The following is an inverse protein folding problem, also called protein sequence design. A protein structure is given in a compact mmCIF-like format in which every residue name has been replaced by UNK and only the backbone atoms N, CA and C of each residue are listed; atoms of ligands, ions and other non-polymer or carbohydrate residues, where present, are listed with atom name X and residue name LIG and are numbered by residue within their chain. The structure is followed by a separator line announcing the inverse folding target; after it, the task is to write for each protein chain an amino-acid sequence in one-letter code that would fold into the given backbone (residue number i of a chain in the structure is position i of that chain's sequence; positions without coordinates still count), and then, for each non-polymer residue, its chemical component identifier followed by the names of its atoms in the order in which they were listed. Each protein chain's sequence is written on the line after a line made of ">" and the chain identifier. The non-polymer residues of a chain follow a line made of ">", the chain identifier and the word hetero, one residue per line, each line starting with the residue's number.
data_IF_574199091385
#
_entry.id   IF_574199091385
#
_cell.length_a   1.000
_cell.length_b   1.000
_cell.length_c   1.000
_cell.angle_alpha   90.00
_cell.angle_beta   90.00
_cell.angle_gamma   90.00
#
_symmetry.space_group_name_H-M   'P 1'
#
loop_
_entity.id
_entity.type
_entity.pdbx_description
1 polymer ?
#
# COMPACT_ATOMS: atom_id res chain seq x y z
N UNK A 1 -6.51 8.83 -15.62
CA UNK A 1 -5.08 8.22 -15.90
C UNK A 1 -5.80 6.99 -14.24
N UNK A 2 -5.13 6.00 -14.41
CA UNK A 2 -4.68 4.98 -13.12
C UNK A 2 -3.82 5.47 -12.46
N UNK A 3 -3.74 5.25 -11.68
CA UNK A 3 -2.19 5.19 -10.21
C UNK A 3 -1.78 3.96 -10.31
N UNK A 4 -2.74 3.44 -10.65
CA UNK A 4 -1.75 1.59 -10.56
C UNK A 4 -1.21 1.76 -12.46
N UNK A 5 0.22 1.60 -11.84
CA UNK A 5 1.44 1.84 -12.81
C UNK A 5 1.59 0.32 -13.46
N UNK A 6 2.73 0.29 -13.98
CA UNK A 6 3.41 -0.84 -14.56
C UNK A 6 4.26 -1.89 -13.19
N UNK A 7 4.76 -1.17 -12.59
CA UNK A 7 5.43 -2.25 -11.30
C UNK A 7 4.87 -1.24 -9.84
N UNK A 8 4.24 -0.08 -10.32
CA UNK A 8 3.68 0.53 -8.61
C UNK A 8 2.53 1.76 -9.02
N UNK A 9 2.37 1.73 -7.67
CA UNK A 9 1.20 2.66 -7.84
C UNK A 9 1.54 3.79 -7.00
N UNK A 10 1.29 5.07 -8.57
CA UNK A 10 1.99 6.93 -7.81
C UNK A 10 1.00 7.48 -8.66
N UNK A 11 0.98 8.93 -7.44
CA UNK A 11 0.21 9.68 -8.05
C UNK A 11 0.47 11.32 -7.31
N UNK A 12 -0.66 12.50 -7.74
CA UNK A 12 -0.04 13.38 -7.03
C UNK A 12 -1.15 12.93 -5.47
N UNK A 13 -0.37 13.23 -3.91
CA UNK A 13 -1.17 13.26 -2.80
C UNK A 13 -1.58 14.16 -2.89
N UNK A 14 -3.47 14.03 -2.72
CA UNK A 14 -4.23 14.64 -2.34
C UNK A 14 -4.84 14.66 -3.26
N UNK A 15 -4.92 14.38 -4.38
CA UNK A 15 -5.48 14.40 -5.32
C UNK A 15 -5.81 13.60 -6.37
N UNK A 16 -5.10 12.57 -6.71
CA UNK A 16 -4.71 11.48 -7.31
C UNK A 16 -4.58 10.48 -6.14
N UNK A 17 -3.82 10.16 -4.90
CA UNK A 17 -3.89 9.27 -3.73
C UNK A 17 -4.29 10.31 -2.89
N UNK A 18 -5.41 9.80 -2.23
CA UNK A 18 -6.19 10.28 -1.03
C UNK A 18 -6.02 9.51 0.40
N UNK A 19 -6.39 9.94 1.49
CA UNK A 19 -6.44 9.49 2.36
C UNK A 19 -7.39 8.18 2.51
N UNK A 20 -8.41 8.24 1.49
CA UNK A 20 -9.66 7.09 1.45
C UNK A 20 -8.78 6.46 0.47
N UNK A 21 -8.27 6.50 -0.53
CA UNK A 21 -7.73 5.39 -1.48
C UNK A 21 -6.76 4.55 -0.85
N UNK A 22 -5.79 5.51 0.33
CA UNK A 22 -4.77 4.45 1.09
C UNK A 22 -5.73 3.20 2.03
N UNK A 23 -7.21 3.83 2.46
CA UNK A 23 -7.12 2.99 3.19
C UNK A 23 -7.82 1.85 2.50
N UNK A 24 -8.68 2.01 1.61
CA UNK A 24 -9.26 1.27 0.72
C UNK A 24 -7.78 0.15 0.16
N UNK A 25 -6.88 0.70 -0.22
CA UNK A 25 -6.04 -0.31 -0.39
C UNK A 25 -5.62 -1.04 0.21
N UNK A 26 -5.32 -0.38 1.49
CA UNK A 26 -5.13 -1.30 2.84
C UNK A 26 -5.77 -2.02 2.63
N UNK A 27 -6.96 -2.07 2.92
CA UNK A 27 -7.74 -3.00 2.95
C UNK A 27 -7.44 -4.61 1.51
N UNK A 28 -7.78 -4.27 0.26
CA UNK A 28 -7.28 -4.63 -0.58
C UNK A 28 -6.19 -5.52 -0.49
N UNK A 29 -4.88 -4.79 -0.21
CA UNK A 29 -3.47 -5.75 -0.04
C UNK A 29 -3.86 -6.81 1.22
N UNK A 30 -4.55 -6.74 1.98
CA UNK A 30 -4.56 -7.64 3.10
C UNK A 30 -5.45 -8.89 2.84
N UNK A 31 -6.85 -8.38 1.73
CA UNK A 31 -7.41 -9.12 1.54
C UNK A 31 -7.05 -9.96 0.46
N UNK A 32 -6.76 -9.32 -0.73
CA UNK A 32 -6.14 -10.14 -1.88
C UNK A 32 -4.79 -10.79 -1.95
N UNK A 33 -4.07 -10.29 -1.14
CA UNK A 33 -2.69 -11.75 -1.42
C UNK A 33 -3.21 -12.14 0.25
N UNK A 34 -4.45 -12.32 0.41
CA UNK A 34 -4.32 -12.93 2.15
C UNK A 34 -2.94 -12.59 3.03
N UNK A 35 -3.08 -11.40 3.74
CA UNK A 35 -1.85 -11.18 4.33
C UNK A 35 -2.21 -11.00 5.56
N UNK A 36 -2.32 -11.86 6.15
CA UNK A 36 -2.58 -12.32 7.92
C UNK A 36 -1.46 -11.22 8.78
N UNK A 37 -0.28 -10.61 7.76
CA UNK A 37 0.38 -9.43 8.68
C UNK A 37 0.97 -8.71 7.29
N UNK A 38 1.14 -7.18 7.40
CA UNK A 38 1.77 -6.66 6.86
C UNK A 38 2.99 -5.55 7.29
N UNK A 39 3.73 -5.58 6.44
CA UNK A 39 5.41 -4.78 6.95
C UNK A 39 5.17 -3.63 6.37
N UNK A 40 4.95 -2.47 7.24
CA UNK A 40 4.72 -0.93 6.18
C UNK A 40 5.67 -0.20 6.93
N UNK A 41 6.49 0.29 5.41
CA UNK A 41 7.48 1.07 5.85
C UNK A 41 7.47 2.75 4.64
N UNK A 42 7.93 3.89 5.24
CA UNK A 42 7.22 4.79 4.41
C UNK A 42 8.77 5.67 4.21
N UNK A 43 9.06 6.87 3.25
CA UNK A 43 10.09 7.71 3.26
C UNK A 43 9.92 8.57 3.61
N UNK A 44 10.59 9.64 3.63
CA UNK A 44 10.35 11.22 4.49
C UNK A 44 9.25 12.38 3.89
N UNK A 45 8.96 11.88 2.70
CA UNK A 45 7.81 12.73 1.77
C UNK A 45 6.50 13.17 3.17
N UNK A 46 6.11 14.79 3.18
CA UNK A 46 5.51 14.61 3.73
C UNK A 46 4.27 14.56 4.40
N UNK A 47 3.50 14.44 2.46
CA UNK A 47 2.11 13.50 2.43
C UNK A 47 1.98 11.95 3.04
N UNK A 48 3.24 11.16 3.33
CA UNK A 48 3.38 9.41 3.69
C UNK A 48 2.82 9.85 4.98
N UNK A 49 2.91 10.62 5.92
CA UNK A 49 2.52 10.45 7.25
C UNK A 49 0.70 9.76 7.35
N UNK A 50 0.13 10.49 6.76
CA UNK A 50 -1.28 10.58 6.89
C UNK A 50 -1.46 9.40 6.11
N UNK A 51 -1.03 9.51 4.32
CA UNK A 51 -1.42 8.15 3.57
C UNK A 51 -0.69 6.64 4.66
N UNK A 52 0.33 6.85 5.37
CA UNK A 52 0.94 5.97 6.13
C UNK A 52 0.01 5.22 7.22
N UNK A 53 -0.76 6.54 7.49
CA UNK A 53 -1.82 6.48 8.88
C UNK A 53 -2.93 5.57 8.23
N UNK A 54 -3.95 5.95 7.43
CA UNK A 54 -5.06 5.62 6.30
C UNK A 54 -4.84 4.34 6.20
N UNK A 55 -3.47 4.02 5.25
CA UNK A 55 -3.14 2.52 4.85
C UNK A 55 -3.46 1.14 6.19
N UNK A 56 -2.87 1.62 6.79
CA UNK A 56 -2.48 1.27 7.78
C UNK A 56 -3.51 0.87 8.96
N UNK A 57 -4.52 1.74 9.42
CA UNK A 57 -6.29 1.67 9.04
C UNK A 57 -6.63 0.51 8.39
N UNK A 58 -6.43 0.36 6.85
CA UNK A 58 -6.82 -0.19 6.02
C UNK A 58 -7.03 -1.74 6.40
N UNK A 59 -5.71 -1.73 6.75
CA UNK A 59 -5.27 -3.29 6.63
C UNK A 59 -5.69 -4.14 8.21
N UNK A 60 -5.72 -3.09 9.39
CA UNK A 60 -6.24 -3.64 10.34
C UNK A 60 -7.60 -4.18 10.26
N UNK A 61 -8.47 -2.97 9.62
CA UNK A 61 -9.60 -3.23 9.69
C UNK A 61 -10.23 -4.45 8.57
N UNK A 62 -9.26 -5.32 8.41
CA UNK A 62 -9.82 -6.65 7.60
C UNK A 62 -8.95 -8.13 9.01
N UNK A 63 -8.38 -7.59 10.12
CA UNK A 63 -8.16 -8.46 11.34
C UNK A 63 -6.80 -8.91 10.56
N UNK A 64 -6.11 -8.02 9.53
CA UNK A 64 -4.50 -8.40 9.58
C UNK A 64 -3.49 -7.45 10.93
N UNK A 65 -2.35 -7.96 10.78
CA UNK A 65 -1.63 -7.35 11.75
C UNK A 65 -0.93 -6.13 10.69
N UNK A 66 -0.42 -5.24 11.27
CA UNK A 66 0.56 -4.88 10.83
C UNK A 66 2.12 -4.62 11.76
N UNK A 67 3.16 -4.58 11.06
CA UNK A 67 4.60 -4.14 11.27
C UNK A 67 4.89 -2.82 10.81
N UNK A 68 4.88 -1.61 11.51
CA UNK A 68 5.32 -0.65 11.24
C UNK A 68 7.13 -0.79 11.26
N UNK A 69 7.59 -0.96 10.03
CA UNK A 69 9.16 -0.18 9.79
C UNK A 69 9.09 1.27 10.23
N UNK A 70 8.58 2.27 10.05
CA UNK A 70 8.74 3.36 10.16
C UNK A 70 9.38 3.99 8.65
N UNK A 71 10.05 5.28 9.17
CA UNK A 71 11.03 5.86 7.95
C UNK A 71 12.19 4.80 7.93
N UNK A 72 11.71 4.64 6.31
CA UNK A 72 13.00 4.27 5.54
C UNK A 72 13.36 3.69 4.04
N UNK A 73 14.37 3.01 4.50
CA UNK A 73 14.53 2.87 2.20
C UNK A 73 13.32 1.89 2.13
N UNK A 74 13.60 1.85 0.47
CA UNK A 74 12.39 0.44 0.15
C UNK A 74 13.65 -0.44 0.02
N UNK A 75 15.04 -0.54 0.31
CA UNK A 75 15.46 -2.08 0.48
C UNK A 75 14.96 -2.66 1.14
N UNK A 76 14.43 -2.68 2.57
CA UNK A 76 13.94 -3.02 3.72
C UNK A 76 12.86 -3.53 3.25
N UNK A 77 11.96 -3.67 2.18
CA UNK A 77 10.54 -4.23 1.93
C UNK A 77 11.16 -6.06 1.91
N UNK A 78 12.24 -6.09 0.77
CA UNK A 78 12.44 -7.26 0.29
C UNK A 78 13.41 -8.16 1.87
N UNK A 79 14.16 -7.20 2.63
CA UNK A 79 14.36 -7.90 4.07
C UNK A 79 13.15 -8.45 4.74
N UNK A 80 11.92 -7.78 4.84
CA UNK A 80 11.01 -8.11 5.80
C UNK A 80 10.55 -9.01 5.46
N UNK A 81 10.30 -9.23 4.17
CA UNK A 81 9.07 -10.23 3.71
C UNK A 81 10.52 -11.78 3.57
N UNK A 82 11.55 -11.73 4.40
CA UNK A 82 12.19 -13.01 4.24
C UNK A 82 12.40 -12.98 5.99
N UNK A 83 12.43 -11.68 6.32
CA UNK A 83 13.22 -12.19 8.10
C UNK A 83 11.59 -11.93 9.34
N UNK A 84 11.22 -10.92 8.58
CA UNK A 84 9.57 -11.47 9.46
C UNK A 84 8.68 -11.78 9.26
N UNK A 85 7.57 -12.42 10.23
CA UNK A 85 6.25 -13.16 9.60
C UNK A 85 5.01 -12.19 8.99
N UNK A 86 5.46 -11.82 7.83
CA UNK A 86 4.73 -11.21 7.17
C UNK A 86 4.30 -11.80 5.89
N UNK A 87 3.52 -11.32 5.24
CA UNK A 87 3.27 -12.21 3.96
C UNK A 87 3.20 -11.18 2.97
N UNK A 88 3.22 -9.58 3.18
CA UNK A 88 3.16 -8.66 2.18
C UNK A 88 4.48 -7.46 2.72
N UNK A 89 4.58 -6.68 2.31
CA UNK A 89 5.32 -5.67 2.76
C UNK A 89 5.11 -4.52 1.52
N UNK A 90 5.26 -3.22 2.28
CA UNK A 90 4.54 -1.90 1.23
C UNK A 90 5.64 -0.71 1.69
N UNK A 91 5.83 -0.14 0.63
CA UNK A 91 6.56 0.87 0.92
C UNK A 91 5.85 2.52 0.67
N UNK A 92 5.67 3.05 1.18
CA UNK A 92 4.84 4.39 0.69
C UNK A 92 5.72 5.57 0.21
N UNK A 93 6.17 5.54 -0.76
CA UNK A 93 7.31 6.18 -1.20
C UNK A 93 6.62 6.75 -3.17
N UNK A 94 7.34 7.34 -3.54
CA UNK A 94 7.76 8.09 -4.88
C UNK A 94 8.91 7.94 -6.07
N UNK A 95 9.74 7.44 -5.00
CA UNK A 95 11.77 7.41 -5.21
C UNK A 95 11.95 8.60 -5.94
N UNK A 96 12.10 8.68 -6.72
CA UNK A 96 12.31 10.04 -7.62
C UNK A 96 11.44 11.38 -8.04
N UNK A 97 10.26 10.84 -8.01
CA UNK A 97 9.45 11.99 -7.94
C UNK A 97 9.35 13.05 -7.81
N UNK A 98 8.91 14.68 -8.07
CA UNK A 98 8.92 15.33 -7.31
C UNK A 98 7.59 15.48 -6.24
N UNK A 99 8.16 16.49 -5.09
CA UNK A 99 7.74 16.47 -3.79
C UNK A 99 6.30 16.08 -3.54
N UNK A 100 5.50 16.67 -4.42
CA UNK A 100 3.83 16.44 -4.54
C UNK A 100 3.25 14.83 -4.76
N UNK A 101 4.25 14.10 -5.37
CA UNK A 101 3.88 12.70 -5.34
C UNK A 101 4.17 11.80 -4.46
N UNK A 102 3.63 10.88 -4.82
CA UNK A 102 3.87 9.64 -3.33
C UNK A 102 3.02 8.57 -3.99
N UNK A 103 3.61 7.22 -3.44
CA UNK A 103 3.23 6.32 -4.15
C UNK A 103 3.26 4.99 -3.06
N UNK A 104 2.89 3.62 -3.67
CA UNK A 104 3.35 2.11 -2.73
C UNK A 104 3.38 1.05 -3.89
N UNK A 105 4.81 0.91 -2.94
CA UNK A 105 5.37 -0.04 -3.58
C UNK A 105 5.18 -1.32 -2.62
N UNK A 106 4.86 -2.00 -3.23
CA UNK A 106 4.07 -3.33 -2.61
C UNK A 106 4.27 -4.90 -3.47
N UNK A 107 5.45 -5.79 -2.07
CA UNK A 107 5.60 -6.98 -2.08
C UNK A 107 5.04 -7.99 -1.49
N UNK A 108 4.77 -9.11 -2.48
CA UNK A 108 4.13 -10.56 -1.54
C UNK A 108 5.05 -11.65 -1.46
N UNK A 109 5.45 -11.79 -0.38
CA UNK A 109 6.42 -12.85 -0.18
C UNK A 109 7.34 -12.01 -0.45
N UNK A 110 8.50 -12.92 -1.03
CA UNK A 110 9.72 -12.77 -1.66
C UNK A 110 9.22 -11.36 -2.98
N UNK A 111 8.47 -11.26 -4.07
CA UNK A 111 8.28 -10.80 -5.35
C UNK A 111 7.82 -9.88 -5.11
N UNK A 112 8.07 -8.33 -5.94
CA UNK A 112 7.30 -7.14 -6.53
C UNK A 112 5.90 -7.55 -7.09
N UNK A 113 4.80 -7.09 -6.39
CA UNK A 113 3.82 -7.07 -6.94
C UNK A 113 3.62 -5.95 -7.95
N UNK A 114 3.33 -6.69 -9.46
CA UNK A 114 3.34 -6.23 -10.24
C UNK A 114 2.73 -6.51 -11.93
N UNK A 115 2.57 -5.76 -12.68
CA UNK A 115 1.95 -6.79 -14.05
C UNK A 115 0.29 -6.95 -13.46
N UNK A 116 0.06 -8.50 -13.92
CA UNK A 116 -1.07 -8.57 -13.81
C UNK A 116 -1.81 -8.64 -12.28
N UNK A 117 -0.83 -9.18 -11.29
CA UNK A 117 -1.49 -9.05 -10.24
C UNK A 117 -1.72 -7.99 -9.76
N UNK A 118 -1.03 -6.72 -10.12
CA UNK A 118 -1.13 -5.50 -9.56
C UNK A 118 -2.80 -5.07 -10.41
N UNK A 119 -2.92 -5.21 -11.41
CA UNK A 119 -4.13 -4.93 -11.86
C UNK A 119 -5.48 -5.74 -11.17
N UNK A 120 -4.90 -6.89 -11.04
CA UNK A 120 -5.92 -7.52 -9.73
C UNK A 120 -6.25 -7.08 -8.30
N UNK A 121 -5.25 -6.52 -7.52
CA UNK A 121 -5.44 -5.72 -6.47
C UNK A 121 -5.78 -4.13 -6.98
N UNK A 122 -6.05 -3.50 -7.94
CA UNK A 122 -6.90 -2.50 -8.68
C UNK A 122 -8.30 -2.69 -8.24
N UNK A 123 -8.57 -4.25 -8.93
CA UNK A 123 -10.02 -4.58 -9.21
C UNK A 123 -10.47 -4.67 -7.92
N UNK A 124 -9.62 -5.15 -6.47
CA UNK A 124 -9.83 -5.52 -5.31
C UNK A 124 -10.00 -4.20 -4.89
N UNK A 125 -9.07 -2.92 -4.54
CA UNK A 125 -9.58 -2.03 -4.16
C UNK A 125 -10.87 -1.24 -4.66
N UNK A 126 -11.02 -1.45 -6.00
CA UNK A 126 -11.96 -0.74 -6.73
C UNK A 126 -13.57 -1.38 -5.52
N UNK A 127 -13.51 -2.68 -5.31
CA UNK A 127 -14.73 -3.37 -4.75
C UNK A 127 -14.74 -2.86 -3.24
N UNK A 128 -13.47 -3.02 -2.27
CA UNK A 128 -13.58 -2.50 -1.44
C UNK A 128 -13.75 -0.82 -1.08
N UNK A 129 -13.82 -0.38 -1.86
CA UNK A 129 -14.26 1.25 -2.18
C UNK A 129 -15.60 1.05 -1.82
N UNK A 130 -16.30 0.64 -2.98
CA UNK A 130 -17.74 0.45 -3.14
C UNK A 130 -18.12 -0.64 -1.95
N UNK A 131 -17.82 -1.22 -1.21
CA UNK A 131 -18.71 -2.12 -0.24
C UNK A 131 -18.57 -0.77 1.01
N UNK A 132 -17.36 -0.19 0.92
CA UNK A 132 -17.14 0.90 2.17
C UNK A 132 -18.51 2.01 1.75
N UNK A 133 -18.82 2.76 0.61
CA UNK A 133 -19.86 3.32 0.17
C UNK A 133 -21.06 2.56 0.67
N UNK A 134 -21.38 1.54 0.45
CA UNK A 134 -22.53 0.66 0.91
C UNK A 134 -23.14 0.27 2.04
N UNK A 135 -21.86 0.48 2.73
CA UNK A 135 -22.31 0.59 4.51
C UNK A 135 -22.50 1.28 5.15
N UNK A 136 -22.37 2.65 4.31
CA UNK A 136 -22.91 4.03 5.39
C UNK A 136 -24.12 4.10 5.67
#
# INVERSE_FOLDING_TARGET
>A
MSVFKAYDIRGIAGSDLTVEFANTLGMAVATHLDAGAVAVARDIRESGEELHAAFVEGVLSTGADVLDLGVTTTGVLYRATVDLPVQAAVAITASHNPPEYNGFKICHGKLPVAGDELQELRSEEHTSELQSRTNL
#
